data_IF_292026952101
#
_entry.id   IF_292026952101
#
_cell.length_a   1.000
_cell.length_b   1.000
_cell.length_c   1.000
_cell.angle_alpha   90.00
_cell.angle_beta   90.00
_cell.angle_gamma   90.00
#
_symmetry.space_group_name_H-M   'P 1'
#
loop_
_entity.id
_entity.type
_entity.pdbx_description
1 polymer ?
#
# COMPACT_ATOMS: atom_id res chain seq x y z
N UNK A 1 -3.17 -8.96 21.09
CA UNK A 1 -2.99 -9.54 20.03
C UNK A 1 -1.76 -9.49 19.15
N UNK A 2 -0.70 -10.39 18.90
CA UNK A 2 0.26 -10.30 18.10
C UNK A 2 -0.13 -9.56 16.93
N UNK A 3 0.65 -8.90 16.25
CA UNK A 3 0.37 -8.60 14.96
C UNK A 3 1.67 -8.30 14.02
N UNK A 4 2.02 -9.31 12.87
CA UNK A 4 3.12 -9.16 12.26
C UNK A 4 3.00 -8.01 11.21
N UNK A 5 3.88 -6.40 11.15
CA UNK A 5 4.03 -5.48 10.29
C UNK A 5 5.06 -5.78 9.37
N UNK A 6 4.48 -6.14 8.02
CA UNK A 6 6.04 -6.14 7.21
C UNK A 6 5.71 -4.59 6.33
N UNK A 7 6.93 -4.58 6.08
CA UNK A 7 7.08 -2.85 5.17
C UNK A 7 6.93 -1.65 6.13
N UNK A 8 7.41 -2.18 7.52
CA UNK A 8 7.45 -0.78 8.02
C UNK A 8 8.10 0.22 8.27
N UNK A 9 8.80 0.29 7.25
CA UNK A 9 10.22 1.50 7.17
C UNK A 9 9.69 2.26 5.74
N UNK A 10 7.91 2.00 5.02
CA UNK A 10 7.47 3.07 4.33
C UNK A 10 6.58 3.29 4.74
N UNK A 11 5.77 4.29 4.02
CA UNK A 11 4.87 5.50 4.55
C UNK A 11 3.75 4.89 5.65
N UNK A 12 3.03 4.18 4.83
CA UNK A 12 2.13 3.63 5.79
C UNK A 12 2.30 2.62 6.80
N UNK A 13 3.76 2.14 6.42
CA UNK A 13 3.82 0.86 7.60
C UNK A 13 4.34 1.66 8.46
N UNK A 14 5.14 3.02 8.57
CA UNK A 14 5.73 3.70 10.33
C UNK A 14 4.04 4.14 10.24
N UNK A 15 3.26 4.87 9.85
CA UNK A 15 2.75 4.81 10.54
C UNK A 15 1.64 3.88 11.20
N UNK A 16 1.32 2.65 10.57
CA UNK A 16 0.96 1.36 10.98
C UNK A 16 1.47 1.36 12.58
N UNK A 17 2.85 1.61 12.94
CA UNK A 17 3.16 1.31 14.43
C UNK A 17 2.85 1.91 14.94
N UNK A 18 2.64 3.23 14.83
CA UNK A 18 1.82 4.25 15.74
C UNK A 18 0.43 3.57 15.65
N UNK A 19 -0.50 3.69 15.08
CA UNK A 19 -2.07 3.29 15.22
C UNK A 19 -2.39 1.56 15.35
N UNK A 20 -1.36 0.80 15.02
CA UNK A 20 -1.51 -0.72 15.67
C UNK A 20 -1.17 -0.68 17.29
N UNK A 21 -0.06 -0.18 17.84
CA UNK A 21 0.62 -0.06 19.25
C UNK A 21 -0.91 -0.50 20.21
N UNK A 22 -2.24 0.25 20.31
CA UNK A 22 -2.81 -0.32 21.05
C UNK A 22 -3.43 -1.62 20.89
N UNK A 23 -3.38 -1.86 19.86
CA UNK A 23 -4.17 -3.47 19.82
C UNK A 23 -3.07 -4.64 20.21
N UNK A 24 -1.94 -4.29 20.22
CA UNK A 24 -1.05 -5.29 21.11
C UNK A 24 0.45 -5.31 20.70
N UNK A 25 0.92 -6.76 20.85
CA UNK A 25 1.96 -6.92 20.63
C UNK A 25 2.85 -6.56 18.72
N UNK A 26 3.41 -5.52 18.23
CA UNK A 26 3.84 -5.34 16.79
C UNK A 26 5.10 -5.54 16.64
N UNK A 27 4.91 -6.41 15.96
CA UNK A 27 6.20 -7.11 15.06
C UNK A 27 6.93 -6.29 14.25
N UNK A 28 7.19 -5.63 13.93
CA UNK A 28 8.24 -4.42 13.11
C UNK A 28 9.15 -5.16 12.42
N UNK A 29 8.82 -5.47 10.81
CA UNK A 29 9.49 -6.07 9.92
C UNK A 29 9.80 -5.43 8.48
N UNK A 30 10.65 -5.41 8.18
CA UNK A 30 11.74 -5.02 7.08
C UNK A 30 12.34 -5.63 6.43
N UNK A 31 12.79 -5.45 4.79
CA UNK A 31 14.08 -6.32 4.08
C UNK A 31 15.53 -5.68 4.66
N UNK A 32 15.40 -4.50 5.13
CA UNK A 32 16.82 -4.08 5.55
C UNK A 32 16.72 -4.05 7.44
N UNK A 33 15.38 -4.75 7.68
CA UNK A 33 15.41 -5.00 9.48
C UNK A 33 17.12 -6.19 9.88
N UNK A 34 17.05 -6.00 11.20
CA UNK A 34 17.96 -7.09 11.80
C UNK A 34 17.29 -8.68 11.48
N UNK A 35 18.74 -9.37 11.50
CA UNK A 35 18.55 -10.89 11.17
C UNK A 35 17.10 -11.53 11.15
N UNK A 36 16.76 -11.65 12.54
CA UNK A 36 15.52 -11.99 12.86
C UNK A 36 14.28 -11.12 12.82
N UNK A 37 14.42 -10.03 12.20
CA UNK A 37 13.20 -9.14 11.96
C UNK A 37 13.21 -9.43 10.45
N UNK A 38 14.14 -9.02 9.54
CA UNK A 38 13.91 -9.24 8.13
C UNK A 38 12.86 -10.05 7.47
N UNK A 39 12.37 -9.40 6.41
CA UNK A 39 11.29 -9.36 5.65
C UNK A 39 11.46 -9.00 4.10
N UNK A 40 12.56 -10.37 3.32
CA UNK A 40 13.20 -9.95 2.19
C UNK A 40 12.31 -10.69 1.15
N UNK A 41 10.60 -9.70 0.37
CA UNK A 41 10.08 -9.77 -0.28
C UNK A 41 10.16 -10.32 -1.74
N UNK A 42 11.38 -10.21 -1.82
CA UNK A 42 12.56 -11.15 -3.27
C UNK A 42 12.53 -12.14 -2.97
N UNK A 43 12.55 -12.84 -1.52
CA UNK A 43 12.63 -14.31 -1.26
C UNK A 43 10.80 -14.61 -0.48
N UNK A 44 9.79 -14.74 -1.11
CA UNK A 44 9.12 -15.45 -0.45
C UNK A 44 8.89 -16.38 0.68
N UNK A 45 9.77 -17.54 0.58
CA UNK A 45 10.08 -18.85 1.47
C UNK A 45 10.62 -18.16 2.73
N UNK A 46 11.57 -17.21 2.66
CA UNK A 46 11.64 -16.50 4.70
C UNK A 46 10.37 -15.57 4.99
N UNK A 47 9.43 -15.03 4.22
CA UNK A 47 8.73 -14.43 4.46
C UNK A 47 7.80 -15.59 5.29
N UNK A 48 7.89 -16.95 4.19
CA UNK A 48 6.99 -18.10 5.14
C UNK A 48 7.61 -18.22 6.45
N UNK A 49 8.71 -18.46 6.07
CA UNK A 49 9.59 -19.05 7.70
C UNK A 49 9.56 -18.46 8.72
N UNK A 50 9.10 -16.74 8.47
CA UNK A 50 9.26 -15.74 9.42
C UNK A 50 7.89 -15.53 9.86
N UNK A 51 6.90 -15.88 9.41
CA UNK A 51 5.43 -16.01 9.68
C UNK A 51 5.37 -17.59 10.59
N UNK A 52 6.06 -18.74 10.05
CA UNK A 52 6.14 -19.15 10.60
C UNK A 52 6.70 -19.24 12.05
N UNK A 53 7.19 -18.73 12.45
CA UNK A 53 8.32 -18.67 13.60
C UNK A 53 7.48 -17.64 14.41
N UNK A 54 7.02 -16.68 14.23
CA UNK A 54 6.18 -15.54 14.95
C UNK A 54 5.19 -16.41 15.36
N UNK A 55 4.82 -16.44 14.37
CA UNK A 55 2.96 -16.91 14.80
C UNK A 55 1.98 -15.64 15.21
N UNK A 56 1.77 -14.81 14.45
CA UNK A 56 1.03 -13.35 14.42
C UNK A 56 -0.48 -14.27 14.15
N UNK A 57 -1.78 -13.18 15.02
CA UNK A 57 -3.19 -13.31 14.73
C UNK A 57 -3.66 -12.04 13.66
N UNK A 58 -3.02 -11.68 13.43
CA UNK A 58 -3.24 -10.40 12.53
C UNK A 58 -1.62 -9.85 11.67
N UNK A 59 -1.96 -9.79 10.27
CA UNK A 59 -0.47 -9.94 9.36
C UNK A 59 -0.97 -8.67 8.71
N UNK A 60 -0.07 -7.73 8.85
CA UNK A 60 -0.49 -6.60 7.69
C UNK A 60 0.66 -5.79 6.65
N UNK A 61 0.54 -6.44 5.41
CA UNK A 61 1.30 -6.36 4.27
C UNK A 61 1.51 -4.67 4.34
N UNK A 62 2.29 -3.57 4.37
CA UNK A 62 2.18 -2.30 3.91
C UNK A 62 3.72 -2.54 2.64
N UNK A 63 4.45 -3.96 2.55
CA UNK A 63 5.42 -3.98 1.44
C UNK A 63 4.92 -4.06 0.38
N UNK A 64 5.60 -3.24 -0.59
CA UNK A 64 5.50 -3.31 -2.77
C UNK A 64 6.15 -2.86 -3.04
N UNK A 65 6.34 -3.60 -4.62
CA UNK A 65 7.34 -2.58 -5.60
C UNK A 65 6.15 -1.84 -6.18
N UNK A 66 6.62 -0.46 -5.41
CA UNK A 66 5.66 1.31 -5.77
C UNK A 66 6.10 1.58 -6.87
N UNK A 67 7.82 1.45 -7.32
CA UNK A 67 8.11 2.15 -8.99
C UNK A 67 7.62 1.68 -9.63
N UNK A 68 6.09 2.02 -10.15
CA UNK A 68 5.56 1.90 -11.78
C UNK A 68 6.50 1.90 -12.95
N UNK A 69 7.04 2.90 -13.13
CA UNK A 69 8.26 3.05 -14.22
C UNK A 69 8.63 1.49 -14.61
N UNK A 70 9.47 1.64 -12.94
CA UNK A 70 10.68 0.43 -12.85
C UNK A 70 10.16 -0.80 -13.24
N UNK A 71 8.80 -1.14 -12.49
CA UNK A 71 7.83 -2.23 -12.75
C UNK A 71 7.93 -2.97 -14.10
N UNK A 72 8.30 -1.79 -15.19
CA UNK A 72 7.82 -2.68 -16.57
C UNK A 72 9.08 -3.43 -17.43
N UNK A 73 10.52 -2.16 -16.47
CA UNK A 73 12.10 -3.36 -16.77
C UNK A 73 12.04 -4.32 -15.72
N UNK A 74 11.37 -4.71 -14.55
CA UNK A 74 11.82 -5.44 -13.48
C UNK A 74 10.75 -6.15 -13.40
N UNK A 75 10.16 -6.71 -14.30
CA UNK A 75 8.58 -7.61 -14.33
C UNK A 75 8.66 -8.35 -13.14
N UNK A 76 9.89 -9.92 -13.71
CA UNK A 76 10.07 -11.20 -12.46
C UNK A 76 9.71 -10.56 -11.00
N UNK A 77 10.77 -9.31 -10.65
CA UNK A 77 10.69 -8.62 -9.39
C UNK A 77 9.72 -7.95 -8.83
N UNK A 78 8.83 -7.20 -9.18
CA UNK A 78 7.60 -6.59 -9.29
C UNK A 78 6.62 -7.79 -8.89
N UNK A 79 6.26 -8.54 -9.93
CA UNK A 79 5.31 -10.09 -9.61
C UNK A 79 5.79 -10.86 -8.22
N UNK A 80 7.32 -10.88 -7.86
CA UNK A 80 7.70 -11.62 -6.79
C UNK A 80 7.29 -10.79 -5.58
N UNK A 81 7.29 -9.52 -5.51
CA UNK A 81 7.35 -8.75 -4.45
C UNK A 81 5.24 -8.60 -4.34
N UNK A 82 4.99 -8.11 -5.01
CA UNK A 82 3.45 -8.41 -5.76
C UNK A 82 2.21 -8.97 -5.22
N UNK A 83 2.73 -10.14 -5.80
CA UNK A 83 2.19 -11.11 -6.00
C UNK A 83 2.48 -12.48 -5.12
N UNK A 84 3.53 -13.20 -5.50
CA UNK A 84 4.31 -14.15 -5.28
C UNK A 84 3.64 -14.31 -3.71
N UNK A 85 4.77 -13.11 -3.04
CA UNK A 85 4.96 -12.77 -1.39
C UNK A 85 3.96 -12.55 -1.04
N UNK A 86 2.89 -11.61 -1.04
CA UNK A 86 1.39 -11.61 -0.69
C UNK A 86 1.17 -13.34 -0.90
N UNK A 87 0.69 -14.21 -1.93
CA UNK A 87 0.23 -15.10 -2.05
C UNK A 87 0.88 -16.50 -0.76
N UNK A 88 2.11 -16.34 -0.52
CA UNK A 88 2.89 -17.02 0.59
C UNK A 88 2.48 -16.62 1.50
N UNK A 89 2.19 -15.20 2.32
CA UNK A 89 1.85 -14.76 3.40
C UNK A 89 0.01 -15.05 3.58
N UNK A 90 -0.53 -14.99 2.35
CA UNK A 90 -1.94 -15.73 2.44
C UNK A 90 -2.16 -16.92 3.08
N UNK A 91 -1.46 -17.94 2.44
CA UNK A 91 -1.26 -19.67 2.81
C UNK A 91 -1.11 -19.41 4.32
N UNK A 92 -0.03 -18.97 4.38
CA UNK A 92 0.57 -19.56 6.18
C UNK A 92 -0.25 -18.56 7.19
N UNK A 93 -1.18 -17.43 6.68
CA UNK A 93 -2.43 -16.98 7.61
C UNK A 93 -3.55 -18.07 7.63
N UNK A 94 -3.80 -18.25 6.44
CA UNK A 94 -4.94 -19.87 5.86
C UNK A 94 -4.47 -20.67 7.55
N UNK A 95 -3.38 -21.01 7.31
CA UNK A 95 -3.14 -22.04 8.05
C UNK A 95 -2.74 -22.17 9.59
N UNK A 96 -2.71 -20.23 9.88
CA UNK A 96 -3.17 -19.75 11.34
C UNK A 96 -4.11 -19.66 11.89
N UNK A 97 -5.05 -18.89 11.23
CA UNK A 97 -6.20 -19.11 11.30
C UNK A 97 -6.00 -17.11 11.03
N UNK A 98 -5.13 -16.57 10.83
CA UNK A 98 -4.47 -14.98 10.85
C UNK A 98 -5.56 -13.99 10.08
N UNK A 99 -5.90 -13.12 10.56
CA UNK A 99 -6.19 -11.76 9.25
C UNK A 99 -5.00 -11.57 8.52
N UNK A 100 -5.09 -11.33 7.40
CA UNK A 100 -3.99 -10.66 6.36
C UNK A 100 -5.22 -9.47 6.07
N UNK A 101 -4.09 -8.05 6.55
CA UNK A 101 -4.19 -6.97 5.94
C UNK A 101 -3.06 -6.76 4.80
N UNK A 102 -4.15 -5.85 3.39
CA UNK A 102 -3.12 -5.83 2.61
C UNK A 102 -3.57 -4.74 1.34
N UNK A 103 -2.42 -3.98 1.21
CA UNK A 103 -2.91 -2.95 0.16
C UNK A 103 -2.38 -2.88 -1.12
N UNK A 104 -3.73 -2.61 -2.09
CA UNK A 104 -3.38 -2.95 -3.24
C UNK A 104 -3.81 -1.38 -3.76
N UNK A 105 -3.97 -0.96 -5.05
CA UNK A 105 -3.57 0.17 -5.86
C UNK A 105 -5.18 0.44 -6.85
N UNK A 106 -5.52 1.14 -7.11
CA UNK A 106 -6.29 1.91 -8.05
C UNK A 106 -5.78 1.95 -9.53
N UNK A 107 -4.93 1.02 -9.21
CA UNK A 107 -4.16 0.86 -10.93
C UNK A 107 -4.47 -0.42 -11.54
N UNK A 108 -5.30 -1.61 -10.34
CA UNK A 108 -5.78 -2.31 -10.98
C UNK A 108 -6.78 -2.17 -12.14
N UNK A 109 -7.39 -0.86 -11.90
CA UNK A 109 -8.39 -0.21 -13.31
C UNK A 109 -7.90 -0.06 -14.49
N UNK A 110 -8.20 -0.17 -15.63
CA UNK A 110 -7.96 0.33 -16.59
C UNK A 110 -7.94 1.77 -17.45
N UNK A 111 -8.65 2.26 -16.12
CA UNK A 111 -8.42 3.99 -16.19
C UNK A 111 -9.34 4.75 -16.78
N UNK A 112 -10.09 4.36 -17.88
CA UNK A 112 -11.03 4.41 -18.84
C UNK A 112 -12.48 4.97 -18.14
N UNK A 113 -13.01 5.94 -18.95
CA UNK A 113 -14.05 6.49 -18.54
C UNK A 113 -14.35 7.83 -17.26
N UNK A 114 -14.96 8.64 -16.89
CA UNK A 114 -14.96 9.63 -16.07
C UNK A 114 -16.11 9.23 -14.78
N UNK A 115 -16.12 8.33 -14.89
CA UNK A 115 -16.73 7.19 -13.16
C UNK A 115 -16.42 6.81 -11.77
N UNK A 116 -16.38 7.81 -11.11
CA UNK A 116 -15.91 6.79 -9.73
C UNK A 116 -16.11 5.21 -9.97
N UNK A 117 -15.12 3.96 -9.90
CA UNK A 117 -15.12 2.95 -9.71
C UNK A 117 -15.67 2.18 -7.61
N UNK A 118 -16.73 1.39 -8.47
CA UNK A 118 -16.04 1.12 -7.08
C UNK A 118 -15.73 -0.67 -6.68
N UNK A 119 -15.94 -1.38 -5.92
CA UNK A 119 -15.13 -2.68 -5.31
C UNK A 119 -15.10 -3.62 -6.10
N UNK A 120 -16.69 -3.73 -6.69
CA UNK A 120 -17.13 -4.47 -7.55
C UNK A 120 -17.14 -4.37 -9.44
N UNK A 121 -16.50 -2.89 -9.57
CA UNK A 121 -15.78 -2.94 -10.67
C UNK A 121 -15.36 -3.53 -11.85
N UNK A 122 -15.10 -3.82 -13.03
CA UNK A 122 -14.38 -4.46 -13.81
C UNK A 122 -12.63 -4.33 -13.08
N UNK A 123 -11.73 -4.97 -13.33
CA UNK A 123 -10.66 -4.50 -13.12
C UNK A 123 -9.98 -5.09 -14.61
N UNK A 124 -8.84 -4.16 -14.86
CA UNK A 124 -8.26 -4.39 -16.79
C UNK A 124 -7.15 -3.41 -16.42
N UNK A 125 -5.93 -3.59 -15.60
CA UNK A 125 -4.42 -2.93 -15.22
C UNK A 125 -3.90 -3.06 -16.58
N UNK A 126 -3.01 -1.89 -16.84
CA UNK A 126 -2.48 -1.39 -17.91
C UNK A 126 -0.96 -1.77 -18.05
N UNK A 127 -0.69 -1.45 -17.28
CA UNK A 127 0.77 -1.24 -16.36
C UNK A 127 1.52 -2.96 -15.32
N UNK A 128 2.74 -3.29 -15.95
CA UNK A 128 3.24 -4.13 -14.82
C UNK A 128 2.95 -4.08 -13.53
N UNK A 129 2.93 -2.68 -13.26
CA UNK A 129 2.77 -2.71 -11.42
C UNK A 129 1.02 -3.04 -11.28
N UNK A 130 0.31 -2.38 -12.16
CA UNK A 130 -1.14 -2.91 -11.81
C UNK A 130 -1.55 -4.54 -11.32
N UNK A 131 -0.92 -4.82 -12.79
CA UNK A 131 -1.03 -6.11 -13.21
C UNK A 131 -0.30 -7.05 -12.20
N UNK A 132 0.70 -6.85 -11.90
CA UNK A 132 1.26 -7.87 -10.45
C UNK A 132 0.70 -7.10 -9.01
N UNK A 133 0.34 -6.43 -8.92
CA UNK A 133 -0.94 -5.90 -7.59
C UNK A 133 -2.47 -6.61 -7.32
N UNK A 134 -2.83 -6.39 -8.09
CA UNK A 134 -3.79 -7.51 -9.11
C UNK A 134 -3.88 -9.20 -9.15
N UNK A 135 -3.13 -9.75 -9.18
CA UNK A 135 -2.61 -10.68 -9.55
C UNK A 135 -2.36 -11.26 -7.98
N UNK A 136 -1.68 -10.00 -6.91
CA UNK A 136 -2.09 -10.35 -5.51
C UNK A 136 -3.16 -10.28 -4.51
N UNK A 137 -3.74 -9.71 -5.03
CA UNK A 137 -4.97 -9.88 -4.66
C UNK A 137 -5.77 -10.93 -4.96
N UNK A 138 -6.04 -11.60 -6.40
CA UNK A 138 -6.35 -12.77 -6.82
C UNK A 138 -5.78 -13.69 -5.80
N UNK A 139 -4.72 -13.93 -6.00
CA UNK A 139 -3.58 -15.34 -4.96
C UNK A 139 -4.23 -15.15 -3.38
N UNK A 140 -4.22 -13.81 -2.67
CA UNK A 140 -4.91 -13.69 -1.51
C UNK A 140 -6.42 -13.88 -1.19
N UNK A 141 -6.91 -13.98 -2.36
CA UNK A 141 -8.60 -14.84 -2.40
C UNK A 141 -8.51 -15.74 -2.36
N UNK A 142 -7.66 -16.48 -3.39
CA UNK A 142 -7.65 -17.94 -3.81
C UNK A 142 -7.46 -18.85 -2.69
N UNK A 143 -6.03 -17.89 -1.45
CA UNK A 143 -5.73 -18.51 -0.52
C UNK A 143 -7.19 -19.55 0.76
N UNK A 144 -8.26 -18.57 0.62
CA UNK A 144 -8.92 -18.43 1.33
C UNK A 144 -8.96 -18.28 2.86
N UNK A 145 -7.86 -17.74 3.19
CA UNK A 145 -7.55 -16.74 4.24
C UNK A 145 -8.68 -16.05 4.60
N UNK A 146 -8.47 -15.63 6.16
CA UNK A 146 -9.69 -14.12 6.55
C UNK A 146 -9.14 -12.99 5.89
N UNK A 147 -8.96 -12.33 5.16
CA UNK A 147 -8.37 -10.63 4.32
C UNK A 147 -9.16 -9.65 4.37
N UNK A 148 -8.40 -8.35 4.66
CA UNK A 148 -8.89 -7.20 4.42
C UNK A 148 -7.74 -6.75 3.56
N UNK A 149 -8.62 -6.41 2.26
CA UNK A 149 -7.47 -5.88 1.00
C UNK A 149 -8.33 -4.12 0.78
N UNK A 150 -6.90 -3.74 0.90
CA UNK A 150 -7.61 -1.95 0.80
C UNK A 150 -6.78 -1.41 -0.16
N UNK A 151 -7.93 -1.28 -1.82
CA UNK A 151 -7.24 -0.32 -2.79
C UNK A 151 -7.54 1.21 -2.24
N UNK A 152 -6.18 1.99 -2.76
CA UNK A 152 -5.94 3.25 -2.07
C UNK A 152 -5.03 3.40 -3.49
N UNK A 153 -4.62 5.01 -3.32
CA UNK A 153 -4.47 6.05 -4.23
C UNK A 153 -3.52 7.06 -3.52
N UNK A 154 -2.65 7.47 -4.90
CA UNK A 154 -1.90 8.59 -4.47
C UNK A 154 -1.23 8.84 -2.66
N UNK A 155 -0.41 7.83 -2.72
CA UNK A 155 -0.14 7.80 -0.84
C UNK A 155 0.99 8.74 -0.80
N UNK A 156 0.92 9.86 0.72
CA UNK A 156 1.42 10.73 1.04
C UNK A 156 1.68 10.32 2.54
N UNK A 157 2.99 10.84 2.78
CA UNK A 157 3.61 11.08 4.04
C UNK A 157 4.32 12.24 4.46
N UNK A 158 4.37 12.43 5.68
CA UNK A 158 6.18 13.14 5.83
C UNK A 158 7.45 12.51 5.66
N UNK A 159 7.22 11.44 6.02
CA UNK A 159 8.36 10.45 5.49
C UNK A 159 8.01 10.21 4.11
N UNK A 160 9.31 9.10 3.80
CA UNK A 160 9.21 8.58 2.14
C UNK A 160 9.97 9.95 1.23
N UNK A 161 9.46 9.00 0.20
CA UNK A 161 9.19 9.69 -0.74
C UNK A 161 7.91 9.80 -1.78
N UNK A 162 7.45 10.84 -2.20
CA UNK A 162 6.13 11.21 -2.82
C UNK A 162 5.79 12.02 -3.63
N UNK A 163 4.61 12.46 -3.97
CA UNK A 163 4.83 13.33 -5.39
C UNK A 163 5.08 15.09 -4.89
N UNK A 164 4.09 15.11 -3.29
CA UNK A 164 4.64 16.53 -2.88
C UNK A 164 5.96 16.68 -2.49
N UNK A 165 6.35 16.12 -1.85
CA UNK A 165 8.00 16.47 -1.61
C UNK A 165 8.61 16.56 -2.93
N UNK A 166 8.50 15.79 -4.21
CA UNK A 166 8.94 15.60 -5.41
C UNK A 166 8.50 17.32 -5.92
N UNK A 167 7.52 17.67 -5.81
CA UNK A 167 7.30 18.51 -6.47
C UNK A 167 7.51 20.18 -5.63
N UNK A 168 7.90 20.08 -4.83
CA UNK A 168 8.97 21.12 -3.24
C UNK A 168 10.17 20.98 -3.56
N UNK A 169 11.25 20.41 -4.11
CA UNK A 169 12.25 19.71 -4.70
C UNK A 169 12.38 20.42 -5.87
N UNK A 170 11.39 20.08 -6.58
CA UNK A 170 11.80 20.71 -8.22
C UNK A 170 11.39 21.93 -8.20
N UNK A 171 10.43 22.58 -7.09
CA UNK A 171 10.22 24.30 -7.47
C UNK A 171 11.28 24.74 -7.41
N UNK A 172 12.69 24.13 -6.90
CA UNK A 172 13.64 24.59 -5.87
C UNK A 172 14.60 24.82 -6.87
N UNK A 173 14.71 23.99 -7.54
CA UNK A 173 15.73 23.67 -8.66
C UNK A 173 15.37 23.84 -10.08
N UNK A 174 13.91 24.20 -10.66
CA UNK A 174 13.38 24.67 -12.17
C UNK A 174 12.52 25.61 -11.72
N UNK A 175 12.54 26.69 -12.91
CA UNK A 175 11.89 27.77 -12.98
C UNK A 175 10.28 27.18 -13.15
N UNK A 176 10.53 26.22 -14.39
CA UNK A 176 9.52 25.00 -15.04
C UNK A 176 9.04 24.02 -14.89
N UNK A 177 7.90 23.51 -14.64
CA UNK A 177 7.56 22.09 -14.68
C UNK A 177 5.95 22.04 -15.48
N UNK A 178 6.27 20.87 -16.24
CA UNK A 178 5.18 20.41 -16.70
C UNK A 178 4.82 19.47 -16.05
N UNK A 179 3.57 19.28 -15.50
CA UNK A 179 2.38 18.39 -15.04
C UNK A 179 1.52 17.83 -15.64
N UNK A 180 1.15 16.36 -15.29
CA UNK A 180 -0.15 16.00 -16.60
C UNK A 180 -1.77 16.40 -15.77
N UNK A 181 -2.37 16.45 -16.22
CA UNK A 181 -3.66 17.54 -16.23
C UNK A 181 -4.97 16.30 -16.84
N UNK A 182 -4.82 14.89 -16.88
CA UNK A 182 -5.92 14.48 -17.53
C UNK A 182 -5.93 12.95 -16.78
N UNK A 183 -5.24 13.02 -15.60
CA UNK A 183 -5.53 12.15 -14.57
C UNK A 183 -6.45 12.43 -13.47
N UNK A 184 -7.11 11.46 -12.92
CA UNK A 184 -8.31 12.13 -11.78
C UNK A 184 -7.73 11.17 -11.02
N UNK A 185 -7.82 11.44 -9.78
CA UNK A 185 -7.35 10.58 -8.20
C UNK A 185 -8.02 11.69 -7.08
N UNK A 186 -7.42 10.41 -5.96
CA UNK A 186 -7.59 11.03 -4.26
C UNK A 186 -6.41 11.05 -3.78
N UNK A 187 -5.56 11.89 -3.59
CA UNK A 187 -4.17 11.98 -2.45
C UNK A 187 -4.83 11.43 -1.27
N UNK A 188 -3.98 10.18 -0.59
CA UNK A 188 -4.68 9.59 0.78
C UNK A 188 -3.63 9.61 1.01
N UNK A 189 -3.57 10.62 2.29
CA UNK A 189 -2.53 10.50 3.35
C UNK A 189 -2.52 9.03 4.18
N UNK A 190 -1.45 8.80 4.41
CA UNK A 190 -0.94 7.20 4.98
C UNK A 190 -1.28 7.03 6.69
N UNK A 191 -1.56 8.52 7.43
CA UNK A 191 -1.59 8.36 8.70
C UNK A 191 -3.29 7.91 8.70
N UNK A 192 -4.07 8.46 7.68
CA UNK A 192 -5.45 7.60 7.65
C UNK A 192 -5.61 6.46 7.13
N UNK A 193 -5.04 6.26 6.78
CA UNK A 193 -4.86 4.94 5.82
C UNK A 193 -4.59 3.77 7.16
N UNK A 194 -3.62 4.14 8.14
CA UNK A 194 -3.17 3.24 9.08
C UNK A 194 -4.51 3.19 10.28
N UNK A 195 -4.83 4.41 10.47
CA UNK A 195 -5.86 4.51 11.73
C UNK A 195 -7.08 4.10 11.26
N UNK A 196 -7.31 3.96 9.80
CA UNK A 196 -8.52 2.94 9.37
C UNK A 196 -8.42 1.49 9.73
N UNK A 197 -6.89 1.11 9.37
CA UNK A 197 -7.00 -0.06 9.03
C UNK A 197 -7.00 -0.39 10.92
N UNK A 198 -6.62 0.40 11.45
CA UNK A 198 -6.61 -0.11 13.08
C UNK A 198 -8.12 -0.56 13.66
N UNK A 199 -9.32 0.65 12.97
CA UNK A 199 -10.68 0.55 13.79
C UNK A 199 -11.21 -0.71 12.77
N UNK A 200 -10.67 -1.00 11.36
CA UNK A 200 -10.83 -1.87 10.70
C UNK A 200 -10.59 -3.44 11.25
N UNK A 201 -9.44 -3.65 11.47
CA UNK A 201 -9.03 -4.82 13.01
C UNK A 201 -9.70 -5.15 14.25
N UNK A 202 -10.43 -4.00 14.79
CA UNK A 202 -10.64 -4.18 16.15
C UNK A 202 -12.29 -3.99 15.76
N UNK A 203 -13.03 -4.13 14.55
CA UNK A 203 -14.50 -4.23 14.21
C UNK A 203 -15.11 -5.25 14.63
N UNK A 204 -16.15 -4.94 15.59
CA UNK A 204 -17.07 -5.62 16.39
C UNK A 204 -17.75 -6.31 15.34
N UNK A 205 -17.85 -6.41 14.29
CA UNK A 205 -18.42 -7.67 13.17
C UNK A 205 -16.98 -7.71 12.32
N UNK A 206 -16.29 -9.06 12.39
CA UNK A 206 -15.45 -9.45 11.43
C UNK A 206 -15.62 -8.92 9.64
N UNK A 207 -14.42 -7.68 9.64
CA UNK A 207 -14.36 -7.26 7.87
C UNK A 207 -13.82 -8.26 7.19
N UNK A 208 -13.64 -8.82 5.98
CA UNK A 208 -13.66 -9.34 5.19
C UNK A 208 -13.74 -8.91 3.18
N UNK A 209 -13.12 -8.84 2.90
CA UNK A 209 -13.48 -8.64 0.94
C UNK A 209 -12.23 -7.41 1.00
N UNK A 210 -12.26 -7.20 -0.40
CA UNK A 210 -11.90 -5.79 -0.90
C UNK A 210 -12.88 -4.19 -0.76
N UNK A 211 -11.69 -3.12 -0.53
CA UNK A 211 -13.00 -2.24 -0.28
C UNK A 211 -11.34 -1.24 -0.78
N UNK A 212 -12.39 -0.11 -1.13
CA UNK A 212 -11.48 1.26 -1.41
C UNK A 212 -11.52 2.13 -0.25
N UNK A 213 -10.19 2.46 -0.07
CA UNK A 213 -9.90 2.89 1.10
C UNK A 213 -8.82 4.42 0.13
N UNK A 214 -9.49 5.35 -0.20
CA UNK A 214 -9.11 6.90 -0.58
C UNK A 214 -9.69 7.80 0.25
N UNK A 215 -9.43 8.65 0.29
CA UNK A 215 -9.62 10.38 0.80
C UNK A 215 -10.50 10.52 -0.10
N UNK A 216 -11.64 11.36 0.21
CA UNK A 216 -13.04 11.87 -0.36
C UNK A 216 -12.46 12.91 -1.20
N UNK A 217 -13.39 13.10 -2.35
CA UNK A 217 -13.42 14.49 -3.52
C UNK A 217 -12.22 13.53 -4.50
N UNK A 218 -11.79 14.70 -5.52
CA UNK A 218 -10.86 14.10 -6.45
C UNK A 218 -9.73 15.08 -6.95
N UNK A 219 -9.17 15.30 -7.33
CA UNK A 219 -7.93 16.03 -7.99
C UNK A 219 -6.80 15.72 -9.85
N UNK A 220 -6.32 16.22 -10.15
CA UNK A 220 -5.86 16.00 -11.29
C UNK A 220 -4.08 15.91 -10.22
N UNK A 221 -3.22 15.50 -11.08
CA UNK A 221 -1.96 15.60 -10.59
C UNK A 221 -1.29 17.29 -10.62
N UNK A 222 -1.84 18.00 -11.87
CA UNK A 222 -1.70 19.32 -11.82
C UNK A 222 -2.26 20.41 -10.77
N UNK A 223 -3.54 19.89 -10.16
CA UNK A 223 -4.26 20.82 -9.66
C UNK A 223 -3.62 20.34 -8.23
N UNK A 224 -3.56 19.47 -8.44
CA UNK A 224 -2.43 18.84 -6.52
C UNK A 224 -1.00 19.90 -6.46
N UNK A 225 -0.37 19.80 -7.77
CA UNK A 225 1.17 20.10 -7.53
C UNK A 225 0.67 21.51 -7.26
N UNK A 226 -0.25 22.87 -7.90
CA UNK A 226 -0.86 24.02 -7.56
C UNK A 226 -0.82 24.38 -6.39
N UNK A 227 -2.06 23.46 -5.78
CA UNK A 227 -2.34 23.60 -4.96
C UNK A 227 -0.83 23.63 -3.40
N UNK A 228 -0.02 22.14 -3.78
CA UNK A 228 0.98 22.43 -2.47
C UNK A 228 1.95 23.09 -2.83
N UNK A 229 2.80 23.86 -3.95
CA UNK A 229 3.23 24.84 -4.33
C UNK A 229 2.73 26.48 -3.23
N UNK A 230 1.05 26.34 -3.94
CA UNK A 230 0.78 27.81 -3.29
C UNK A 230 0.53 27.66 -1.73
N UNK A 231 0.43 26.29 -1.46
CA UNK A 231 0.39 26.07 0.35
C UNK A 231 1.95 26.64 0.53
N UNK A 232 3.00 25.91 -0.10
CA UNK A 232 4.11 26.04 0.43
C UNK A 232 4.61 27.37 0.46
N UNK A 233 4.28 28.60 -0.83
CA UNK A 233 4.61 29.99 -0.72
C UNK A 233 3.93 30.62 0.52
N UNK A 234 3.12 30.05 1.46
CA UNK A 234 2.50 30.41 2.40
C UNK A 234 2.91 30.83 3.50
N UNK A 235 3.39 29.36 3.77
CA UNK A 235 4.52 29.03 4.73
C UNK A 235 5.67 29.41 5.00
N UNK A 236 6.27 29.48 3.92
CA UNK A 236 7.81 30.26 4.05
C UNK A 236 7.92 31.25 2.70
N UNK A 237 7.71 32.03 2.53
CA UNK A 237 7.57 33.21 1.76
C UNK A 237 9.08 33.53 1.11
#
# INVERSE_FOLDING_TARGET
MKILLLGCNGQVGWELQRSLAPLGDVIACDFDSVTDRRADFAKPAAVGELIDRIQPQVIVNAAAHTAVDKAESEIDLSRTINAVTPGVIADRARALGALVVHYSTDYVFDGSGDQARDELAVTGPLSVYGKTKLEGEERIRASGCRHLIFRTSWVYAARGHNFIKTMLRLAQERERMTVINDQFGAPTGAALLADVTALAIQASRPLTGIYHLAAAGETTWYAYAEYVLAKAKQIKP
#
